data_IF_820922256611
#
_entry.id   IF_820922256611
#
_cell.length_a   1.000
_cell.length_b   1.000
_cell.length_c   1.000
_cell.angle_alpha   90.00
_cell.angle_beta   90.00
_cell.angle_gamma   90.00
#
_symmetry.space_group_name_H-M   'P 1'
#
loop_
_entity.id
_entity.type
_entity.pdbx_description
1 polymer ?
#
# COMPACT_ATOMS: atom_id res chain seq x y z
N UNK A 1 -22.12 -19.88 0.34
CA UNK A 1 -22.20 -18.81 1.59
C UNK A 1 -22.46 -17.16 0.72
N UNK A 2 -23.00 -16.11 1.33
CA UNK A 2 -23.49 -14.79 0.99
C UNK A 2 -22.84 -13.86 1.99
N UNK A 3 -21.70 -13.43 2.36
CA UNK A 3 -21.41 -12.39 2.70
C UNK A 3 -22.11 -11.01 2.34
N UNK A 4 -22.87 -10.76 3.70
CA UNK A 4 -23.91 -9.33 3.65
C UNK A 4 -23.07 -8.05 4.18
N UNK A 5 -22.80 -7.49 3.13
CA UNK A 5 -21.69 -5.84 3.44
C UNK A 5 -23.03 -4.61 3.63
N UNK A 6 -22.84 -3.96 4.43
CA UNK A 6 -23.59 -2.58 4.58
C UNK A 6 -22.33 -1.57 4.94
N UNK A 7 -22.59 -0.96 3.66
CA UNK A 7 -21.74 0.77 3.67
C UNK A 7 -22.60 1.63 4.71
N UNK A 8 -21.16 1.93 5.56
CA UNK A 8 -21.94 3.16 6.64
C UNK A 8 -20.91 4.58 6.21
N UNK A 9 -21.74 5.56 6.36
CA UNK A 9 -20.87 6.92 6.57
C UNK A 9 -20.99 7.35 7.62
N UNK A 10 -19.20 7.57 8.03
CA UNK A 10 -19.07 7.61 9.83
C UNK A 10 -18.41 9.09 9.39
N UNK A 11 -17.98 9.98 10.40
CA UNK A 11 -17.23 10.39 10.92
C UNK A 11 -15.68 10.32 11.22
N UNK A 12 -14.79 10.19 10.26
CA UNK A 12 -13.68 9.72 10.32
C UNK A 12 -12.93 10.34 11.95
N UNK A 13 -12.53 9.05 13.08
CA UNK A 13 -11.60 9.52 14.22
C UNK A 13 -10.66 10.56 13.74
N UNK A 14 -9.93 11.63 14.35
CA UNK A 14 -8.41 11.87 14.13
C UNK A 14 -7.21 10.66 13.85
N UNK A 15 -7.28 10.01 14.75
CA UNK A 15 -6.48 8.77 14.77
C UNK A 15 -6.56 7.93 13.26
N UNK A 16 -8.04 7.60 13.11
CA UNK A 16 -8.36 7.03 11.58
C UNK A 16 -7.40 7.66 10.26
N UNK A 17 -7.69 9.11 10.50
CA UNK A 17 -6.90 10.23 9.46
C UNK A 17 -5.12 10.22 9.51
N UNK A 18 -5.02 10.30 10.68
CA UNK A 18 -3.32 9.79 10.69
C UNK A 18 -2.86 8.60 10.28
N UNK A 19 -3.87 7.28 10.59
CA UNK A 19 -3.51 5.80 10.19
C UNK A 19 -3.44 6.49 8.34
N UNK A 20 -4.60 6.70 7.75
CA UNK A 20 -4.73 6.47 6.36
C UNK A 20 -3.73 7.90 5.33
N UNK A 21 -2.96 8.99 6.41
CA UNK A 21 -1.88 9.58 6.07
C UNK A 21 -0.73 8.91 5.69
N UNK A 22 -0.28 8.38 6.92
CA UNK A 22 0.83 7.56 7.14
C UNK A 22 0.66 6.22 6.44
N UNK A 23 0.01 5.42 5.79
CA UNK A 23 -0.59 4.01 5.04
C UNK A 23 0.02 5.30 3.62
N UNK A 24 -1.03 6.21 3.21
CA UNK A 24 -0.73 6.47 1.84
C UNK A 24 1.04 7.34 1.79
N UNK A 25 1.31 7.73 2.30
CA UNK A 25 3.32 7.89 2.58
C UNK A 25 3.78 6.50 2.58
N UNK A 26 3.62 5.46 3.37
CA UNK A 26 4.38 4.65 3.01
C UNK A 26 4.37 3.29 1.71
N UNK A 27 2.93 3.70 1.48
CA UNK A 27 2.30 2.87 0.23
C UNK A 27 3.20 3.32 -1.12
N UNK A 28 3.16 5.26 -1.07
CA UNK A 28 3.96 5.89 -2.04
C UNK A 28 5.61 5.52 -2.11
N UNK A 29 6.17 5.30 -0.80
CA UNK A 29 7.42 4.88 -1.10
C UNK A 29 7.27 3.29 -0.99
N UNK A 30 6.76 2.59 -0.96
CA UNK A 30 7.25 1.36 -1.15
C UNK A 30 6.89 1.06 -2.61
N UNK A 31 5.84 2.19 -3.57
CA UNK A 31 5.71 1.75 -4.89
C UNK A 31 6.98 2.41 -5.70
N UNK A 32 7.27 3.01 -5.12
CA UNK A 32 8.62 3.88 -5.37
C UNK A 32 9.78 3.06 -5.35
N UNK A 33 10.35 2.68 -4.33
CA UNK A 33 11.11 1.83 -4.24
C UNK A 33 11.06 0.09 -4.99
N UNK A 34 10.37 -0.20 -4.74
CA UNK A 34 9.76 -1.63 -5.47
C UNK A 34 9.81 -1.26 -7.23
N UNK A 35 9.87 0.02 -7.89
CA UNK A 35 9.90 -0.21 -9.52
C UNK A 35 11.61 0.53 -9.58
N UNK A 36 12.36 1.31 -8.07
CA UNK A 36 13.67 1.76 -8.49
C UNK A 36 14.48 0.43 -8.31
N UNK A 37 13.62 -0.20 -7.20
CA UNK A 37 14.61 -2.15 -7.10
C UNK A 37 14.49 -2.80 -8.02
N UNK A 38 13.92 -2.38 -8.95
CA UNK A 38 12.85 -3.35 -9.79
C UNK A 38 12.66 -4.79 -9.34
N UNK A 39 11.95 -4.88 -8.34
CA UNK A 39 11.47 -5.86 -7.42
C UNK A 39 10.31 -7.02 -8.11
N UNK A 40 10.37 -7.48 -8.09
CA UNK A 40 9.36 -8.44 -8.74
C UNK A 40 8.35 -9.52 -7.57
N UNK A 41 8.80 -10.25 -7.41
CA UNK A 41 8.68 -11.09 -5.91
C UNK A 41 8.14 -10.98 -4.90
N UNK A 42 7.10 -11.48 -4.37
CA UNK A 42 6.58 -11.22 -3.08
C UNK A 42 8.19 -11.53 -1.60
N UNK A 43 8.75 -12.42 -1.61
CA UNK A 43 9.89 -12.69 -1.21
C UNK A 43 10.77 -11.57 -1.12
N UNK A 44 11.21 -11.16 -2.64
CA UNK A 44 12.22 -9.64 -2.38
C UNK A 44 11.37 -8.59 -2.07
N UNK A 45 9.82 -8.02 -1.82
CA UNK A 45 9.57 -7.02 -1.75
C UNK A 45 9.43 -6.93 -0.03
N UNK A 46 9.12 -8.51 0.44
CA UNK A 46 9.34 -8.85 2.06
C UNK A 46 10.36 -8.37 2.94
N UNK A 47 11.52 -9.39 2.01
CA UNK A 47 12.89 -8.91 2.79
C UNK A 47 13.29 -7.37 2.70
N UNK A 48 12.73 -6.62 1.20
CA UNK A 48 13.28 -5.22 1.78
C UNK A 48 12.52 -4.13 2.18
N UNK A 49 11.11 -4.82 2.46
CA UNK A 49 10.09 -3.83 2.83
C UNK A 49 9.49 -3.45 4.01
N UNK A 50 9.29 -5.31 4.58
CA UNK A 50 8.36 -5.77 5.68
C UNK A 50 9.12 -4.74 7.01
N UNK A 51 10.68 -4.92 7.31
CA UNK A 51 11.09 -3.96 8.64
C UNK A 51 10.95 -2.56 8.21
N UNK A 52 11.29 -1.89 6.85
CA UNK A 52 10.92 -0.77 7.29
C UNK A 52 9.43 -0.29 7.09
N UNK A 53 8.47 -1.04 6.90
CA UNK A 53 7.09 -0.62 7.17
C UNK A 53 7.14 -0.59 8.55
N UNK A 54 7.39 -1.84 9.45
CA UNK A 54 7.52 -2.05 10.84
C UNK A 54 7.73 -0.98 11.42
N UNK A 55 9.11 -0.48 11.24
CA UNK A 55 9.80 0.30 12.05
C UNK A 55 9.99 1.78 11.85
N UNK A 56 10.09 2.23 10.81
CA UNK A 56 9.75 3.83 10.25
C UNK A 56 8.50 4.03 10.22
N UNK A 57 7.83 3.32 9.78
CA UNK A 57 6.38 3.74 9.61
C UNK A 57 5.23 2.92 10.42
N UNK A 58 5.83 2.36 11.67
CA UNK A 58 5.09 2.01 12.75
C UNK A 58 4.07 1.40 12.72
N UNK A 59 4.11 0.41 11.82
CA UNK A 59 3.07 -0.06 11.02
C UNK A 59 2.74 -1.68 11.90
N UNK A 60 1.38 -2.12 12.64
CA UNK A 60 1.00 -3.49 12.93
C UNK A 60 1.71 -4.44 11.76
N UNK A 61 1.83 -5.66 12.01
CA UNK A 61 2.18 -6.40 10.85
C UNK A 61 1.34 -6.77 9.72
N UNK A 62 0.20 -6.59 10.14
CA UNK A 62 -0.82 -6.87 9.08
C UNK A 62 -1.13 -5.99 7.91
N UNK A 63 -0.80 -4.29 8.74
CA UNK A 63 -1.43 -3.39 7.69
C UNK A 63 0.17 -3.62 7.31
N UNK A 64 1.93 -3.65 7.46
CA UNK A 64 2.58 -3.70 6.94
C UNK A 64 2.19 -4.26 5.35
N UNK A 65 1.73 -5.62 5.93
CA UNK A 65 1.72 -6.89 4.71
C UNK A 65 0.94 -6.27 3.73
N UNK A 66 -0.22 -5.86 4.04
CA UNK A 66 -0.85 -5.03 2.58
C UNK A 66 -1.05 -3.80 2.34
N UNK A 67 -0.13 -3.34 2.49
CA UNK A 67 0.71 -1.70 2.17
C UNK A 67 1.67 -2.83 1.43
N UNK A 68 2.29 -3.76 1.39
CA UNK A 68 3.50 -3.84 0.22
C UNK A 68 2.70 -4.83 -0.84
N UNK A 69 1.12 -5.34 -0.49
CA UNK A 69 0.70 -6.38 -1.29
C UNK A 69 0.29 -5.31 -2.07
N UNK A 70 -0.61 -3.98 -1.63
CA UNK A 70 -0.66 -2.87 -2.35
C UNK A 70 0.05 -2.10 -3.66
N UNK A 71 1.38 -2.03 -2.59
CA UNK A 71 2.44 -1.97 -3.51
C UNK A 71 3.05 -2.79 -4.85
N UNK A 72 2.80 -3.81 -4.72
CA UNK A 72 3.19 -4.71 -5.82
C UNK A 72 2.19 -4.71 -6.83
N UNK A 73 0.62 -4.48 -6.31
CA UNK A 73 -0.53 -4.44 -7.36
C UNK A 73 -0.35 -3.06 -8.32
N UNK A 74 -0.20 -2.37 -7.54
CA UNK A 74 0.34 -0.64 -8.35
C UNK A 74 1.69 -0.83 -9.44
N UNK A 75 2.33 -1.36 -8.50
CA UNK A 75 3.38 -1.30 -9.67
C UNK A 75 3.61 -2.74 -10.35
N UNK A 76 2.94 -3.87 -10.75
CA UNK A 76 2.44 -4.26 -11.89
C UNK A 76 1.41 -3.87 -12.82
N UNK A 77 0.58 -3.41 -12.20
CA UNK A 77 -0.37 -2.72 -13.37
C UNK A 77 0.32 -1.61 -14.15
N UNK A 78 1.19 -0.51 -13.60
CA UNK A 78 1.87 0.32 -14.27
C UNK A 78 3.06 -0.63 -15.23
N UNK A 79 3.73 -1.51 -14.87
CA UNK A 79 4.16 -2.36 -15.68
C UNK A 79 3.56 -2.82 -17.28
N UNK A 80 2.26 -3.20 -16.53
CA UNK A 80 1.81 -3.82 -17.31
C UNK A 80 0.97 -3.02 -18.63
N UNK A 81 1.58 -1.96 -18.28
CA UNK A 81 0.26 -0.77 -19.09
C UNK A 81 1.46 -0.60 -20.48
N UNK A 82 0.62 -0.90 -21.43
CA UNK A 82 1.97 -0.31 -22.84
C UNK A 82 2.11 1.29 -22.95
N UNK A 83 1.41 1.82 -22.37
CA UNK A 83 1.84 3.78 -22.86
C UNK A 83 2.98 3.99 -21.18
N UNK A 84 3.11 3.20 -20.38
CA UNK A 84 4.10 3.36 -19.49
C UNK A 84 4.63 4.77 -18.74
N UNK A 85 3.37 5.57 -18.88
CA UNK A 85 2.94 6.56 -18.28
C UNK A 85 4.20 7.07 -16.56
N UNK A 86 3.59 8.10 -16.47
CA UNK A 86 3.92 8.31 -14.85
C UNK A 86 4.50 7.32 -14.29
N UNK A 87 5.34 7.43 -12.97
CA UNK A 87 5.17 6.37 -11.81
C UNK A 87 4.00 6.67 -11.44
N UNK A 88 3.41 5.17 -10.48
CA UNK A 88 2.34 5.27 -10.26
C UNK A 88 2.15 6.34 -8.74
N UNK A 89 1.10 7.24 -8.49
CA UNK A 89 1.69 7.60 -6.95
C UNK A 89 -0.51 7.97 -6.15
N UNK A 90 -0.20 7.31 -5.00
CA UNK A 90 -1.80 7.02 -4.70
C UNK A 90 -1.66 8.90 -3.79
N UNK A 91 -2.90 9.55 -4.67
CA UNK A 91 -3.23 10.35 -3.76
C UNK A 91 -3.82 10.58 -2.69
N UNK A 92 -5.18 9.61 -2.65
CA UNK A 92 -6.59 9.04 -1.99
C UNK A 92 -6.18 9.02 -0.85
N UNK A 93 -6.49 9.54 0.41
CA UNK A 93 -6.76 8.62 1.83
C UNK A 93 -7.47 7.43 1.74
N UNK A 94 -6.79 6.30 1.40
CA UNK A 94 -7.38 4.98 1.54
C UNK A 94 -6.50 3.79 1.62
N UNK A 95 -7.05 2.80 2.58
CA UNK A 95 -6.38 1.40 2.90
C UNK A 95 -7.59 0.30 2.25
N UNK A 96 -7.23 -0.66 1.48
CA UNK A 96 -7.29 -1.80 1.49
C UNK A 96 -7.24 -2.72 2.38
N UNK A 97 -7.97 -3.30 3.33
CA UNK A 97 -7.46 -4.46 4.07
C UNK A 97 -7.88 -5.66 3.33
N UNK A 98 -7.35 -7.02 3.60
CA UNK A 98 -6.71 -8.32 2.77
C UNK A 98 -7.56 -9.06 4.10
#
# INVERSE_FOLDING_TARGET
MLTLSIALRVSPEPAGIELLERYRLALNYAINKILSLNLKTLKEVHRELYRELREWFGFPSRIALDCYRDAIANAKAWRNNPKKGKRPRVKKLSMLLH
#
